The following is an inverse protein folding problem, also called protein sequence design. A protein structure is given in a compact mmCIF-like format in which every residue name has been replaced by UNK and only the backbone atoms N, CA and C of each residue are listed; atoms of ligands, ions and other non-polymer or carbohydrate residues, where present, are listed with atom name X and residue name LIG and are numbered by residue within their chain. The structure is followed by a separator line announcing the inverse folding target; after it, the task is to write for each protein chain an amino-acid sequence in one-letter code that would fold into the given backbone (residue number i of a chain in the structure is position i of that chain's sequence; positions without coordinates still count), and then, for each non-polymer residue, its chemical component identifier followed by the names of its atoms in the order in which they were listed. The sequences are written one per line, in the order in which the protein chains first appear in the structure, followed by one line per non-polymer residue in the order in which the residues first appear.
data_IF_672449019976
#
_entry.id   IF_672449019976
#
_cell.length_a   1.000
_cell.length_b   1.000
_cell.length_c   1.000
_cell.angle_alpha   90.00
_cell.angle_beta   90.00
_cell.angle_gamma   90.00
#
_symmetry.space_group_name_H-M   'P 1'
#
loop_
_entity.id
_entity.type
_entity.pdbx_description
1 polymer ?
#
# COMPACT_ATOMS: atom_id res chain seq x y z
N UNK A 1 -27.50 17.79 2.99
CA UNK A 1 -27.29 18.70 4.27
C UNK A 1 -26.19 18.52 5.37
N UNK A 2 -25.32 19.31 5.21
CA UNK A 2 -24.17 19.18 5.98
C UNK A 2 -24.84 19.34 8.20
N UNK A 3 -25.15 17.83 8.45
CA UNK A 3 -25.78 17.91 9.12
C UNK A 3 -24.76 18.78 10.84
N UNK A 4 -23.75 18.57 10.64
CA UNK A 4 -22.76 19.13 11.53
C UNK A 4 -23.46 21.44 11.56
N UNK A 5 -23.24 21.97 10.00
CA UNK A 5 -24.06 23.18 10.73
C UNK A 5 -25.21 23.45 11.51
N UNK A 6 -26.14 22.54 11.40
CA UNK A 6 -27.88 22.16 11.46
C UNK A 6 -27.40 22.02 13.40
N UNK A 7 -26.38 20.98 13.63
CA UNK A 7 -25.83 20.72 15.15
C UNK A 7 -25.55 21.88 15.86
N UNK A 8 -24.33 22.63 14.94
CA UNK A 8 -23.87 24.16 15.59
C UNK A 8 -24.68 25.22 15.95
N UNK A 9 -25.94 25.18 14.71
CA UNK A 9 -26.61 26.28 15.19
C UNK A 9 -27.82 25.99 15.80
N UNK A 10 -27.89 24.89 16.45
CA UNK A 10 -28.80 24.22 17.48
C UNK A 10 -28.29 23.74 18.49
N UNK A 11 -26.74 24.42 18.65
CA UNK A 11 -26.44 23.52 20.03
C UNK A 11 -26.44 22.02 20.36
N UNK A 12 -26.09 21.37 19.52
CA UNK A 12 -26.68 20.15 19.91
C UNK A 12 -25.76 19.14 19.01
N UNK A 13 -25.66 17.71 19.47
CA UNK A 13 -24.35 16.73 18.85
C UNK A 13 -24.72 16.47 17.43
N UNK A 14 -23.83 16.65 16.79
CA UNK A 14 -23.95 15.73 15.40
C UNK A 14 -24.81 14.77 15.15
N UNK A 15 -24.79 13.48 16.50
CA UNK A 15 -24.83 12.11 16.34
C UNK A 15 -26.45 12.13 16.61
N UNK A 16 -26.75 13.22 17.51
CA UNK A 16 -28.36 13.45 17.48
C UNK A 16 -28.79 14.22 16.22
N UNK A 17 -28.32 15.14 15.76
CA UNK A 17 -29.05 15.89 14.28
C UNK A 17 -29.24 14.54 13.41
N UNK A 18 -28.04 13.74 12.59
CA UNK A 18 -28.14 12.63 12.58
C UNK A 18 -29.37 11.71 12.81
N UNK A 19 -29.55 11.51 13.89
CA UNK A 19 -30.36 10.57 14.18
C UNK A 19 -31.55 10.89 13.98
N UNK A 20 -31.91 12.39 13.93
CA UNK A 20 -32.94 13.32 13.68
C UNK A 20 -33.64 12.79 12.36
N UNK A 21 -32.50 13.20 11.28
CA UNK A 21 -32.42 13.24 9.99
C UNK A 21 -32.32 10.97 9.53
N UNK A 22 -31.99 10.45 10.18
CA UNK A 22 -32.64 9.67 9.55
C UNK A 22 -33.94 8.82 9.74
N UNK A 23 -34.50 9.09 11.10
CA UNK A 23 -35.73 8.98 11.62
C UNK A 23 -36.90 9.92 10.67
N UNK A 24 -36.86 11.40 9.86
CA UNK A 24 -37.46 11.14 8.82
C UNK A 24 -37.32 11.27 7.82
N UNK A 25 -36.58 9.89 7.27
CA UNK A 25 -36.32 9.60 6.06
C UNK A 25 -35.28 10.74 5.56
N UNK A 26 -34.66 11.81 5.90
CA UNK A 26 -34.17 12.35 5.21
C UNK A 26 -32.43 12.24 4.49
N UNK A 27 -32.19 11.87 3.54
CA UNK A 27 -30.57 11.14 3.01
C UNK A 27 -30.13 12.23 3.55
N UNK A 28 -28.89 11.87 4.24
CA UNK A 28 -27.87 12.48 4.44
C UNK A 28 -26.70 12.40 3.69
N UNK A 29 -26.18 13.35 3.03
CA UNK A 29 -24.77 13.08 2.11
C UNK A 29 -23.81 12.68 2.06
N UNK A 30 -22.94 11.87 1.59
CA UNK A 30 -21.81 11.16 2.10
C UNK A 30 -20.76 11.98 1.70
N UNK A 31 -19.67 12.21 2.36
CA UNK A 31 -18.82 13.58 2.79
C UNK A 31 -18.28 13.26 1.11
N UNK A 32 -18.16 11.73 -0.06
CA UNK A 32 -17.73 11.82 -1.27
C UNK A 32 -18.51 12.85 -1.91
N UNK A 33 -19.87 12.24 -1.63
CA UNK A 33 -20.82 13.18 -2.73
C UNK A 33 -21.15 14.59 -2.32
N UNK A 34 -21.01 15.22 -0.97
CA UNK A 34 -20.66 16.17 -0.40
C UNK A 34 -19.70 17.44 -1.58
N UNK A 35 -18.64 16.51 -1.37
CA UNK A 35 -17.34 17.25 -2.17
C UNK A 35 -17.19 17.25 -2.99
N UNK A 36 -18.22 15.98 -3.79
CA UNK A 36 -18.21 16.37 -5.72
C UNK A 36 -18.94 17.63 -6.08
N UNK A 37 -19.75 17.95 -5.18
CA UNK A 37 -21.16 18.85 -5.68
C UNK A 37 -19.97 20.11 -5.68
N UNK A 38 -19.26 20.55 -4.00
CA UNK A 38 -18.79 21.53 -3.69
C UNK A 38 -17.76 21.89 -5.02
N UNK A 39 -17.30 20.81 -5.15
CA UNK A 39 -16.15 21.50 -6.21
C UNK A 39 -16.48 21.41 -7.58
N UNK A 40 -18.04 20.62 -8.46
CA UNK A 40 -18.74 21.09 -9.15
C UNK A 40 -18.99 22.42 -9.02
N UNK A 41 -18.79 23.26 -7.90
CA UNK A 41 -19.32 25.03 -7.77
C UNK A 41 -18.55 25.50 -7.88
N UNK A 42 -17.75 25.22 -7.86
CA UNK A 42 -15.84 25.76 -7.87
C UNK A 42 -15.52 26.19 -9.18
N UNK A 43 -14.88 27.44 -9.49
CA UNK A 43 -13.86 27.33 -10.64
C UNK A 43 -12.73 26.38 -10.64
N UNK A 44 -11.77 26.58 -12.03
CA UNK A 44 -10.96 25.70 -11.61
C UNK A 44 -9.52 26.39 -10.50
N UNK A 45 -9.80 28.18 -10.61
CA UNK A 45 -8.99 28.65 -9.90
C UNK A 45 -9.05 28.25 -8.46
N UNK A 46 -10.81 28.58 -8.33
CA UNK A 46 -10.86 28.29 -6.69
C UNK A 46 -10.53 26.60 -6.24
N UNK A 47 -10.44 26.45 -7.19
CA UNK A 47 -10.19 24.16 -7.25
C UNK A 47 -8.53 24.06 -7.14
N UNK A 48 -7.59 25.37 -7.86
CA UNK A 48 -5.87 25.51 -8.07
C UNK A 48 -5.98 25.97 -6.55
N UNK A 49 -6.62 26.92 -5.86
CA UNK A 49 -6.17 27.33 -4.20
C UNK A 49 -6.43 26.48 -3.34
N UNK A 50 -7.62 26.16 -3.38
CA UNK A 50 -8.01 25.06 -1.97
C UNK A 50 -7.07 23.50 -2.54
N UNK A 51 -6.48 22.96 -3.71
CA UNK A 51 -5.59 22.24 -3.68
C UNK A 51 -4.36 22.61 -2.86
N UNK A 52 -3.62 23.96 -3.29
CA UNK A 52 -2.22 24.47 -2.70
C UNK A 52 -2.57 24.46 -1.41
N UNK A 53 -3.07 25.31 -0.65
CA UNK A 53 -3.65 25.16 0.44
C UNK A 53 -3.97 23.47 1.24
N UNK A 54 -4.28 22.32 0.90
CA UNK A 54 -4.24 21.62 1.21
C UNK A 54 -2.58 20.65 0.68
N UNK A 55 -2.10 21.27 -0.03
CA UNK A 55 -0.77 20.53 -0.17
C UNK A 55 -0.08 21.02 0.44
N UNK A 56 -0.16 22.45 1.23
CA UNK A 56 0.77 23.26 1.95
C UNK A 56 0.68 22.60 3.56
N UNK A 57 -0.40 22.84 3.55
CA UNK A 57 -1.27 21.84 4.81
C UNK A 57 -0.41 20.33 4.79
N UNK A 58 -0.33 19.85 3.93
CA UNK A 58 0.12 18.59 4.05
C UNK A 58 1.61 18.44 3.98
N UNK A 59 2.65 19.59 4.00
CA UNK A 59 4.02 19.73 3.50
C UNK A 59 4.53 19.95 4.90
N UNK A 60 3.71 20.83 6.19
CA UNK A 60 4.18 21.17 7.71
C UNK A 60 3.70 19.43 8.69
N UNK A 61 2.88 18.63 7.75
CA UNK A 61 2.84 17.51 8.39
C UNK A 61 3.68 15.87 8.48
N UNK A 62 5.27 16.42 9.19
CA UNK A 62 6.20 15.60 9.74
C UNK A 62 5.37 14.60 9.77
N UNK A 63 4.79 13.30 9.51
CA UNK A 63 4.20 12.08 9.76
C UNK A 63 5.72 11.61 10.69
N UNK A 64 5.22 11.67 11.71
CA UNK A 64 6.94 10.84 13.26
C UNK A 64 6.55 9.60 12.28
N UNK A 65 7.88 8.52 12.90
CA UNK A 65 8.25 7.59 12.56
C UNK A 65 7.34 6.60 13.69
N UNK A 66 6.58 6.95 14.71
CA UNK A 66 5.70 6.52 15.10
C UNK A 66 4.37 6.17 14.18
N UNK A 67 4.03 7.15 13.80
CA UNK A 67 2.91 7.79 12.91
C UNK A 67 3.00 6.48 11.87
N UNK A 68 4.12 6.62 11.01
CA UNK A 68 4.48 5.68 9.95
C UNK A 68 4.22 4.28 9.81
N UNK A 69 4.66 3.66 11.39
CA UNK A 69 4.87 2.40 11.63
C UNK A 69 3.54 2.06 11.71
N UNK A 70 2.50 2.88 12.70
CA UNK A 70 0.96 2.57 12.92
C UNK A 70 0.36 2.45 11.41
N UNK A 71 0.94 3.06 9.96
CA UNK A 71 -0.07 3.21 8.86
C UNK A 71 0.84 1.31 8.19
N UNK A 72 2.00 1.26 8.85
CA UNK A 72 2.51 0.22 8.47
C UNK A 72 1.86 -0.79 9.09
N UNK A 73 1.42 -1.40 9.89
CA UNK A 73 0.59 -2.15 10.69
C UNK A 73 -0.99 -2.31 10.49
N UNK A 74 -1.37 -1.00 10.26
CA UNK A 74 -3.03 -0.74 9.87
C UNK A 74 -2.92 -1.14 8.52
N UNK A 75 -2.26 -1.34 7.33
CA UNK A 75 -1.78 -2.43 6.27
C UNK A 75 -1.94 -3.29 6.18
N UNK A 76 -0.71 -4.10 7.27
CA UNK A 76 -0.77 -5.56 7.38
C UNK A 76 -1.97 -5.93 7.87
N UNK A 77 -2.90 -5.48 9.12
CA UNK A 77 -4.38 -5.76 10.06
C UNK A 77 -5.29 -6.00 8.60
N UNK A 78 -5.23 -5.08 7.31
CA UNK A 78 -6.13 -4.81 6.73
C UNK A 78 -5.48 -5.11 5.62
N UNK A 79 -4.76 -5.93 4.50
CA UNK A 79 -4.03 -5.96 3.28
C UNK A 79 -4.75 -5.69 2.07
N UNK A 80 -4.64 -4.79 1.47
CA UNK A 80 -5.25 -4.65 -0.08
C UNK A 80 -4.24 -5.55 -0.80
N UNK A 81 -5.13 -6.71 -1.59
CA UNK A 81 -4.36 -8.31 -2.02
C UNK A 81 -4.66 -7.79 -3.69
N UNK A 82 -3.56 -8.11 -4.31
CA UNK A 82 -3.63 -7.68 -5.88
C UNK A 82 -4.46 -9.03 -6.33
N UNK A 83 -5.67 -9.12 -7.09
CA UNK A 83 -5.97 -10.14 -7.78
C UNK A 83 -5.80 -11.07 -8.68
N UNK A 84 -4.53 -10.45 -9.72
CA UNK A 84 -3.32 -10.71 -10.69
C UNK A 84 -2.47 -11.91 -9.98
N UNK A 85 -1.68 -10.38 -9.36
CA UNK A 85 -0.03 -11.56 -8.63
C UNK A 85 -0.27 -12.09 -7.08
N UNK A 86 -0.99 -11.33 -6.63
CA UNK A 86 -0.72 -11.46 -4.84
C UNK A 86 -1.76 -12.79 -4.82
N UNK A 87 -3.16 -12.53 -5.52
CA UNK A 87 -4.06 -13.92 -4.83
C UNK A 87 -3.96 -14.99 -5.58
N UNK A 88 -3.55 -15.46 -6.16
CA UNK A 88 -3.05 -17.02 -6.72
C UNK A 88 -1.98 -17.47 -5.79
N UNK A 89 -0.55 -16.53 -5.41
CA UNK A 89 0.47 -16.67 -4.65
C UNK A 89 -0.12 -17.27 -3.11
N UNK A 90 -0.71 -16.11 -2.52
CA UNK A 90 -1.66 -17.03 -1.56
C UNK A 90 -2.56 -17.67 -1.14
N UNK A 91 -2.71 -18.14 -2.28
CA UNK A 91 -3.97 -19.44 -2.25
C UNK A 91 -3.20 -20.53 -2.44
N UNK A 92 -1.90 -20.44 -3.26
CA UNK A 92 -0.74 -21.37 -3.31
C UNK A 92 -0.35 -21.77 -1.91
N UNK A 93 0.31 -20.87 -1.40
CA UNK A 93 0.69 -21.22 0.03
C UNK A 93 -0.29 -21.95 0.93
N UNK A 94 -1.24 -21.25 1.20
CA UNK A 94 -2.51 -21.87 1.49
C UNK A 94 -2.78 -23.54 1.85
N UNK A 95 -2.47 -23.80 0.09
CA UNK A 95 -2.70 -25.34 0.05
C UNK A 95 -1.63 -25.97 0.15
N UNK A 96 -0.65 -25.15 0.07
CA UNK A 96 0.42 -25.80 0.16
C UNK A 96 0.97 -26.24 1.92
N UNK A 97 -0.05 -25.10 2.77
CA UNK A 97 0.55 -25.10 4.36
C UNK A 97 1.43 -24.55 4.39
N UNK A 98 1.76 -23.92 4.13
CA UNK A 98 2.84 -22.62 4.25
C UNK A 98 2.32 -21.50 4.62
N UNK A 99 2.94 -21.05 6.09
CA UNK A 99 2.21 -19.71 6.44
C UNK A 99 2.87 -18.51 5.62
N UNK A 100 2.20 -17.77 5.06
CA UNK A 100 2.57 -16.35 4.83
C UNK A 100 1.35 -15.60 5.21
N UNK A 101 2.06 -14.11 5.43
CA UNK A 101 1.70 -12.85 5.35
C UNK A 101 1.63 -11.80 4.60
N UNK A 102 0.69 -11.78 3.69
CA UNK A 102 0.42 -10.37 3.23
C UNK A 102 0.70 -9.26 3.53
N UNK A 103 1.71 -7.95 3.38
CA UNK A 103 1.79 -6.96 3.46
C UNK A 103 2.33 -6.68 4.72
N UNK A 104 3.53 -7.50 5.36
CA UNK A 104 3.70 -7.25 6.37
C UNK A 104 4.68 -6.82 6.63
N UNK A 105 4.35 -5.79 8.15
CA UNK A 105 5.31 -4.18 8.53
C UNK A 105 6.48 -4.69 8.79
N UNK A 106 7.30 -3.74 8.37
CA UNK A 106 9.10 -4.17 8.75
C UNK A 106 8.95 -2.52 9.37
N UNK A 107 9.20 -2.18 10.03
CA UNK A 107 9.19 -0.35 10.69
C UNK A 107 8.07 -0.22 10.28
N UNK A 108 8.40 0.79 9.39
CA UNK A 108 8.00 1.41 8.43
C UNK A 108 7.06 1.67 7.05
N UNK A 109 7.97 0.35 6.54
CA UNK A 109 8.02 -0.33 5.63
C UNK A 109 6.69 -1.75 5.07
N UNK A 110 6.07 -1.96 4.41
CA UNK A 110 5.04 -3.12 3.94
C UNK A 110 6.00 -4.08 3.23
N UNK A 111 6.00 -4.68 3.04
CA UNK A 111 6.22 -5.89 1.94
C UNK A 111 5.40 -6.49 1.74
N UNK A 112 5.48 -7.31 -0.17
CA UNK A 112 4.13 -8.02 -0.35
C UNK A 112 3.85 -8.83 0.19
N UNK A 113 4.96 -9.75 0.56
CA UNK A 113 4.48 -11.20 1.16
C UNK A 113 5.96 -11.36 2.17
N UNK A 114 5.33 -12.22 3.47
CA UNK A 114 6.73 -12.57 3.81
C UNK A 114 6.16 -14.01 4.70
N UNK A 115 7.23 -15.03 4.52
CA UNK A 115 7.36 -16.10 4.73
C UNK A 115 7.73 -16.76 5.82
N UNK A 116 7.35 -16.55 7.15
CA UNK A 116 8.11 -16.49 8.40
C UNK A 116 8.68 -17.79 8.59
N UNK A 117 8.68 -19.39 8.24
CA UNK A 117 9.14 -19.91 8.43
C UNK A 117 10.69 -20.33 7.78
N UNK A 118 10.82 -19.58 6.56
CA UNK A 118 11.82 -19.14 5.62
C UNK A 118 12.72 -17.75 6.30
N UNK A 119 12.31 -17.10 6.96
CA UNK A 119 12.75 -15.34 7.07
C UNK A 119 13.01 -15.08 5.53
N UNK A 120 11.97 -15.51 4.52
CA UNK A 120 11.65 -14.86 3.28
C UNK A 120 10.47 -13.44 2.90
N UNK A 121 11.43 -12.71 2.30
CA UNK A 121 10.13 -11.47 1.79
C UNK A 121 10.20 -11.80 0.34
N UNK A 122 8.90 -11.76 -0.56
CA UNK A 122 8.84 -11.33 -1.81
C UNK A 122 8.27 -10.39 -2.30
N UNK A 123 8.56 -8.99 -2.92
CA UNK A 123 8.48 -8.21 -3.54
C UNK A 123 8.24 -8.59 -5.00
N UNK A 124 6.91 -8.42 -5.53
CA UNK A 124 6.42 -8.38 -6.59
C UNK A 124 6.19 -7.27 -7.31
N UNK A 125 7.08 -6.95 -8.75
CA UNK A 125 7.10 -5.92 -9.66
C UNK A 125 6.07 -6.03 -10.68
N UNK A 126 4.95 -4.67 -11.01
CA UNK A 126 4.53 -4.48 -12.18
C UNK A 126 5.19 -3.86 -12.92
N UNK A 127 4.96 -4.09 -14.39
CA UNK A 127 5.56 -2.82 -15.60
C UNK A 127 5.71 -1.60 -15.31
N UNK A 128 5.26 -1.01 -14.34
CA UNK A 128 5.29 0.43 -14.17
C UNK A 128 6.67 0.70 -13.19
N UNK A 129 7.25 -0.17 -12.12
CA UNK A 129 7.98 0.17 -11.47
C UNK A 129 9.01 1.23 -11.25
N UNK A 130 9.88 0.99 -12.64
CA UNK A 130 10.67 1.87 -13.54
C UNK A 130 10.29 3.43 -13.51
N UNK A 131 9.09 3.73 -13.56
CA UNK A 131 8.69 4.80 -14.52
C UNK A 131 9.13 6.20 -13.32
N UNK A 132 9.08 5.40 -11.93
CA UNK A 132 8.83 6.36 -10.92
C UNK A 132 10.38 6.46 -10.16
N UNK A 133 10.79 7.37 -10.25
CA UNK A 133 12.20 7.60 -9.70
C UNK A 133 12.04 8.00 -7.89
N UNK A 134 10.76 8.08 -7.69
CA UNK A 134 10.25 8.14 -6.13
C UNK A 134 9.82 6.57 -5.67
N UNK A 135 9.71 6.02 -6.74
CA UNK A 135 9.18 4.23 -6.05
C UNK A 135 10.29 3.69 -5.73
N UNK A 136 11.73 3.41 -6.64
CA UNK A 136 12.80 3.14 -6.56
C UNK A 136 13.88 3.59 -5.85
N UNK A 137 13.37 5.03 -4.91
CA UNK A 137 14.39 5.75 -3.95
C UNK A 137 13.58 4.81 -2.72
N UNK A 138 12.24 4.82 -2.56
CA UNK A 138 11.84 4.15 -1.22
C UNK A 138 11.75 3.12 -1.39
N UNK A 139 11.88 1.95 -2.55
CA UNK A 139 12.15 0.61 -2.57
C UNK A 139 13.41 0.44 -1.92
N UNK A 140 14.50 1.09 -2.54
CA UNK A 140 15.95 0.90 -2.25
C UNK A 140 16.11 1.75 -0.40
N UNK A 141 15.80 2.10 0.15
CA UNK A 141 15.04 2.65 1.52
C UNK A 141 14.62 1.75 2.00
N UNK A 142 13.91 1.01 1.70
CA UNK A 142 13.27 -0.05 2.31
C UNK A 142 14.38 -1.63 2.41
N UNK A 143 14.93 -1.51 1.34
CA UNK A 143 15.87 -2.87 0.82
C UNK A 143 17.16 -2.45 1.73
N UNK A 144 17.60 -1.38 2.07
CA UNK A 144 18.98 -1.18 3.12
C UNK A 144 18.50 -1.46 4.51
N UNK A 145 16.96 -0.79 4.93
CA UNK A 145 16.56 -1.62 6.20
C UNK A 145 16.39 -3.06 6.25
N UNK A 146 15.90 -3.75 5.25
CA UNK A 146 15.59 -5.26 5.23
C UNK A 146 17.34 -6.21 5.47
N UNK A 147 17.92 -5.27 4.80
CA UNK A 147 19.70 -5.59 4.85
C UNK A 147 20.41 -5.87 6.07
N UNK A 148 19.97 -4.49 6.91
CA UNK A 148 20.52 -4.45 8.54
C UNK A 148 19.48 -5.67 9.34
N UNK A 149 18.56 -6.01 8.60
CA UNK A 149 17.65 -6.93 9.82
C UNK A 149 18.41 -8.12 9.31
N UNK A 150 19.14 -8.42 8.22
CA UNK A 150 19.36 -9.72 7.49
C UNK A 150 18.30 -10.82 7.20
N UNK A 151 17.16 -10.02 6.45
CA UNK A 151 15.83 -10.68 5.69
C UNK A 151 15.83 -10.25 4.31
N UNK A 152 16.41 -11.92 3.75
CA UNK A 152 16.32 -12.02 2.88
C UNK A 152 15.25 -11.96 1.86
N UNK A 153 14.86 -11.35 0.28
CA UNK A 153 14.84 -10.49 -0.62
C UNK A 153 14.56 -11.41 -1.68
N UNK A 154 13.44 -11.73 -2.21
CA UNK A 154 13.39 -12.35 -3.55
C UNK A 154 12.09 -11.40 -4.32
N UNK A 155 12.77 -10.31 -5.09
CA UNK A 155 12.39 -9.60 -6.53
C UNK A 155 11.73 -10.01 -7.35
N UNK A 156 10.48 -10.45 -8.02
CA UNK A 156 9.52 -10.75 -8.71
C UNK A 156 9.27 -9.81 -9.70
N UNK A 157 10.09 -9.73 -11.34
CA UNK A 157 9.21 -8.96 -12.31
C UNK A 157 7.87 -10.03 -12.82
N UNK A 158 6.45 -9.71 -12.20
CA UNK A 158 5.72 -10.11 -12.84
C UNK A 158 5.11 -9.59 -14.12
N UNK A 159 4.86 -9.81 -15.44
CA UNK A 159 4.35 -10.08 -16.29
C UNK A 159 3.51 -10.78 -16.52
N UNK A 160 1.86 -10.61 -16.46
CA UNK A 160 0.78 -11.49 -16.88
C UNK A 160 0.37 -12.31 -17.43
N UNK A 161 1.53 -12.59 -18.67
CA UNK A 161 1.65 -13.79 -19.63
C UNK A 161 2.22 -14.69 -18.96
N UNK A 162 3.08 -14.45 -17.92
CA UNK A 162 4.08 -15.68 -17.78
C UNK A 162 4.32 -15.25 -16.28
N UNK A 163 3.34 -14.82 -15.66
CA UNK A 163 3.53 -15.02 -14.35
C UNK A 163 2.92 -16.36 -13.74
N UNK A 164 4.43 -17.37 -12.84
CA UNK A 164 3.52 -18.40 -12.09
C UNK A 164 4.15 -18.53 -10.83
N UNK A 165 2.50 -18.62 -9.91
CA UNK A 165 2.87 -18.38 -8.37
C UNK A 165 3.62 -19.63 -7.81
N UNK A 166 4.06 -20.94 -8.67
CA UNK A 166 4.25 -22.27 -8.19
C UNK A 166 5.80 -21.58 -8.54
N UNK A 167 6.49 -21.23 -9.67
CA UNK A 167 7.89 -20.88 -9.81
C UNK A 167 8.33 -19.86 -8.92
N UNK A 168 7.26 -18.70 -8.53
CA UNK A 168 7.93 -17.81 -7.51
C UNK A 168 7.93 -18.47 -6.03
N UNK A 169 6.96 -19.17 -5.74
CA UNK A 169 7.23 -19.75 -4.51
C UNK A 169 8.31 -21.16 -4.31
N UNK A 170 8.68 -21.47 -4.87
CA UNK A 170 10.05 -22.55 -5.53
C UNK A 170 11.45 -21.87 -5.38
N UNK A 171 11.19 -20.39 -6.25
CA UNK A 171 12.11 -19.81 -5.73
C UNK A 171 12.75 -19.12 -4.11
N UNK A 172 11.44 -18.70 -3.78
CA UNK A 172 11.39 -18.07 -2.40
C UNK A 172 12.03 -19.10 -1.48
N UNK A 173 11.18 -20.43 -1.40
CA UNK A 173 12.52 -21.15 -0.19
C UNK A 173 13.14 -21.48 -0.91
N UNK A 174 13.84 -21.43 -1.28
CA UNK A 174 15.51 -21.69 -1.76
C UNK A 174 16.50 -20.37 -1.58
N UNK A 175 15.85 -19.46 -1.57
CA UNK A 175 16.35 -17.66 -1.22
C UNK A 175 17.39 -17.70 0.04
N UNK A 176 18.98 -17.63 0.06
CA UNK A 176 19.85 -17.60 1.07
C UNK A 176 20.49 -15.97 0.84
N UNK A 177 20.73 -15.92 -0.33
CA UNK A 177 21.11 -14.30 -0.88
C UNK A 177 20.55 -13.38 -0.13
N UNK A 178 20.84 -12.16 -0.16
CA UNK A 178 20.03 -10.89 0.47
C UNK A 178 19.19 -10.72 -0.25
N UNK A 179 19.51 -10.44 -1.24
CA UNK A 179 18.80 -9.96 -2.54
C UNK A 179 18.69 -10.82 -3.98
N UNK A 180 17.57 -11.75 -4.16
CA UNK A 180 17.86 -12.65 -5.58
C UNK A 180 16.63 -11.61 -6.40
N UNK A 181 16.88 -11.89 -7.56
CA UNK A 181 15.91 -11.09 -8.78
C UNK A 181 15.49 -12.05 -9.93
N UNK A 182 13.98 -12.24 -10.12
CA UNK A 182 13.64 -13.12 -10.98
C UNK A 182 12.71 -12.23 -12.36
N UNK A 183 12.23 -12.98 -12.88
CA UNK A 183 11.08 -12.95 -13.58
C UNK A 183 9.76 -13.62 -13.04
N UNK A 184 8.60 -13.24 -13.54
CA UNK A 184 7.24 -14.14 -12.82
C UNK A 184 7.53 -16.04 -13.35
N UNK A 185 7.69 -16.34 -14.10
CA UNK A 185 8.39 -17.81 -14.79
C UNK A 185 8.92 -18.57 -13.87
N UNK A 186 9.90 -17.84 -12.90
CA UNK A 186 11.25 -18.30 -12.17
C UNK A 186 12.65 -17.66 -12.87
N UNK A 187 12.83 -17.42 -13.78
CA UNK A 187 13.89 -17.38 -14.93
C UNK A 187 14.85 -16.09 -14.20
N UNK A 188 16.40 -16.26 -14.03
CA UNK A 188 17.24 -15.46 -13.42
C UNK A 188 16.88 -14.44 -14.45
N UNK A 189 16.75 -13.01 -13.87
CA UNK A 189 16.75 -11.72 -14.40
C UNK A 189 17.70 -10.53 -14.11
N UNK A 190 18.49 -9.38 -15.04
CA UNK A 190 19.36 -8.56 -14.94
C UNK A 190 18.40 -7.34 -14.50
N UNK A 191 16.87 -6.98 -15.27
CA UNK A 191 16.37 -6.49 -14.86
C UNK A 191 15.63 -5.23 -13.92
N UNK A 192 16.48 -4.30 -13.71
CA UNK A 192 16.20 -3.23 -12.43
C UNK A 192 17.20 -3.67 -11.30
N UNK A 193 18.43 -4.84 -11.71
CA UNK A 193 19.28 -5.00 -10.30
C UNK A 193 20.21 -3.37 -10.61
N UNK A 194 20.10 -2.50 -11.75
CA UNK A 194 21.00 -1.55 -11.81
C UNK A 194 20.53 0.07 -10.87
N UNK A 195 18.88 0.04 -10.79
CA UNK A 195 18.39 0.91 -10.06
C UNK A 195 18.05 0.75 -8.37
N UNK A 196 18.26 -1.08 -8.30
CA UNK A 196 18.63 -1.23 -6.98
C UNK A 196 20.04 -1.27 -6.21
N UNK A 197 20.08 -0.78 -5.37
CA UNK A 197 21.10 -0.67 -4.37
C UNK A 197 21.53 -2.16 -4.21
N UNK A 198 23.23 -1.89 -4.50
CA UNK A 198 23.48 -3.00 -4.13
C UNK A 198 23.69 -3.19 -2.27
N UNK A 199 23.07 -4.49 -1.88
CA UNK A 199 23.06 -4.93 -0.94
C UNK A 199 24.02 -5.73 -0.46
N UNK A 200 25.32 -5.07 0.50
CA UNK A 200 25.97 -5.87 0.91
C UNK A 200 25.81 -6.64 1.76
#
# INVERSE_FOLDING_TARGET
MASYLIAKKLGVSNNYIRGVLKRNKIRIRSPKTANRITASRRTPEENKKITAKAAEANLGSIHSASHRNKLALSREKKPTIDPVYEKPLIELCKKSGIAVIPQKAFGRFNVDFYLPEKNTIIEIFGGGFHNKQVAIETFNHKMLYLSKKGVPVLVVWAEKSTYSPQKVLEAALKVKEPLVVINGDGSSTKRGVKDMVSVR
#
